data_IF_054963597049
#
_entry.id   IF_054963597049
#
_cell.length_a   1.000
_cell.length_b   1.000
_cell.length_c   1.000
_cell.angle_alpha   90.00
_cell.angle_beta   90.00
_cell.angle_gamma   90.00
#
_symmetry.space_group_name_H-M   'P 1'
#
loop_
_entity.id
_entity.type
_entity.pdbx_description
1 polymer ?
#
# COMPACT_ATOMS: atom_id res chain seq x y z
N UNK A 1 -8.59 3.93 -20.36
CA UNK A 1 -8.75 2.81 -20.18
C UNK A 1 -8.58 1.35 -19.01
N UNK A 2 -7.66 1.54 -18.83
CA UNK A 2 -6.99 0.41 -18.09
C UNK A 2 -7.12 0.81 -16.27
N UNK A 3 -7.18 2.23 -16.35
CA UNK A 3 -7.05 3.04 -14.58
C UNK A 3 -8.13 1.69 -13.80
N UNK A 4 -9.67 1.44 -14.12
CA UNK A 4 -9.75 1.34 -12.89
C UNK A 4 -8.95 -0.48 -12.37
N UNK A 5 -8.51 -0.96 -14.00
CA UNK A 5 -7.85 -2.24 -12.96
C UNK A 5 -6.88 -1.83 -12.44
N UNK A 6 -6.27 -0.87 -12.40
CA UNK A 6 -4.79 -0.41 -11.35
C UNK A 6 -5.87 -0.41 -10.36
N UNK A 7 -6.09 0.56 -10.23
CA UNK A 7 -7.21 0.86 -9.03
C UNK A 7 -7.48 -0.27 -8.05
N UNK A 8 -7.83 -1.42 -8.26
CA UNK A 8 -8.23 -2.57 -8.11
C UNK A 8 -7.42 -4.13 -7.95
N UNK A 9 -6.07 -3.93 -8.29
CA UNK A 9 -5.15 -5.07 -8.55
C UNK A 9 -4.91 -5.76 -7.47
N UNK A 10 -4.69 -5.37 -5.98
CA UNK A 10 -4.67 -5.82 -4.89
C UNK A 10 -6.12 -6.86 -4.74
N UNK A 11 -6.89 -6.03 -4.79
CA UNK A 11 -8.61 -6.78 -4.90
C UNK A 11 -8.74 -7.57 -5.35
N UNK A 12 -8.36 -7.63 -6.59
CA UNK A 12 -8.68 -8.44 -7.59
C UNK A 12 -7.91 -9.91 -7.49
N UNK A 13 -6.49 -9.83 -7.19
CA UNK A 13 -5.63 -10.83 -7.27
C UNK A 13 -5.66 -11.24 -5.61
N UNK A 14 -5.89 -10.63 -4.85
CA UNK A 14 -6.19 -11.18 -3.53
C UNK A 14 -7.56 -12.29 -3.80
N UNK A 15 -8.43 -11.51 -4.30
CA UNK A 15 -9.65 -12.11 -4.28
C UNK A 15 -9.79 -13.29 -5.07
N UNK A 16 -8.81 -13.91 -6.12
CA UNK A 16 -8.88 -14.81 -7.02
C UNK A 16 -7.18 -15.86 -6.26
N UNK A 17 -6.85 -15.17 -5.30
CA UNK A 17 -6.18 -15.91 -4.71
C UNK A 17 -6.82 -16.66 -3.99
N UNK A 18 -7.55 -15.71 -2.95
CA UNK A 18 -8.44 -16.54 -1.63
C UNK A 18 -9.40 -17.82 -2.25
N UNK A 19 -10.08 -16.94 -2.97
CA UNK A 19 -11.18 -18.51 -3.73
C UNK A 19 -10.04 -19.34 -4.19
N UNK A 20 -8.95 -19.14 -5.10
CA UNK A 20 -8.41 -20.50 -5.87
C UNK A 20 -7.77 -21.41 -4.17
N UNK A 21 -7.32 -21.05 -3.54
CA UNK A 21 -6.94 -21.23 -1.94
C UNK A 21 -7.47 -22.20 -1.47
N UNK A 22 -8.97 -21.37 -1.04
CA UNK A 22 -9.88 -22.28 -0.25
C UNK A 22 -10.72 -23.42 -1.24
N UNK A 23 -10.85 -23.22 -2.77
CA UNK A 23 -11.96 -24.07 -3.39
C UNK A 23 -10.38 -25.44 -3.52
N UNK A 24 -9.21 -25.20 -3.99
CA UNK A 24 -8.81 -26.12 -4.20
C UNK A 24 -8.07 -26.96 -2.84
N UNK A 25 -7.96 -26.28 -1.10
CA UNK A 25 -7.63 -27.12 -0.22
C UNK A 25 -8.66 -27.66 0.04
N UNK A 26 -9.92 -27.59 0.07
CA UNK A 26 -11.06 -28.18 0.48
C UNK A 26 -12.05 -29.23 0.00
N UNK A 27 -12.14 -28.83 -1.60
CA UNK A 27 -12.47 -29.34 -2.39
C UNK A 27 -11.67 -30.17 -3.76
N UNK A 28 -10.90 -29.64 -4.30
CA UNK A 28 -10.28 -30.08 -5.22
C UNK A 28 -9.16 -31.02 -5.15
N UNK A 29 -8.55 -30.88 -4.57
CA UNK A 29 -6.69 -31.26 -4.10
C UNK A 29 -7.23 -32.97 -3.73
N UNK A 30 -6.42 -33.89 -4.07
CA UNK A 30 -6.61 -35.27 -3.46
C UNK A 30 -5.32 -34.65 -1.93
N UNK A 31 -5.38 -35.32 -0.57
CA UNK A 31 -4.44 -34.88 0.34
C UNK A 31 -2.97 -35.31 -0.10
N UNK A 32 -2.80 -36.01 -0.67
CA UNK A 32 -1.48 -36.20 -1.09
C UNK A 32 -0.78 -34.97 -1.92
N UNK A 33 -1.54 -34.14 -2.70
CA UNK A 33 -1.29 -33.41 -3.40
C UNK A 33 -1.42 -31.75 -2.74
N UNK A 34 -1.07 -31.81 -1.22
CA UNK A 34 -1.63 -30.31 -0.60
C UNK A 34 -0.17 -29.95 -0.54
N UNK A 35 0.84 -30.53 -0.07
CA UNK A 35 2.25 -30.11 -0.37
C UNK A 35 2.43 -29.51 -1.32
N UNK A 36 2.31 -30.26 -2.73
CA UNK A 36 2.81 -29.27 -3.91
C UNK A 36 2.20 -27.81 -3.87
N UNK A 37 0.92 -28.22 -4.02
CA UNK A 37 0.08 -27.24 -3.82
C UNK A 37 0.59 -25.69 -3.38
N UNK A 38 0.68 -25.83 -2.15
CA UNK A 38 1.66 -24.83 -0.94
C UNK A 38 2.85 -24.51 -1.45
N UNK A 39 3.72 -25.19 -1.85
CA UNK A 39 4.83 -25.03 -2.79
C UNK A 39 4.78 -24.22 -3.65
N UNK A 40 3.86 -24.43 -4.34
CA UNK A 40 3.62 -23.72 -5.65
C UNK A 40 2.95 -22.53 -5.22
N UNK A 41 2.08 -22.06 -4.51
CA UNK A 41 1.35 -21.27 -3.73
C UNK A 41 2.26 -20.13 -2.68
N UNK A 42 3.36 -20.46 -2.68
CA UNK A 42 4.26 -19.64 -1.96
C UNK A 42 4.85 -18.94 -2.69
N UNK A 43 5.24 -19.68 -3.91
CA UNK A 43 6.01 -19.29 -5.05
C UNK A 43 4.96 -17.36 -5.36
N UNK A 44 3.90 -17.75 -5.50
CA UNK A 44 3.52 -16.39 -5.92
C UNK A 44 3.53 -15.57 -4.67
N UNK A 45 2.94 -16.06 -3.95
CA UNK A 45 2.72 -14.88 -2.47
C UNK A 45 4.30 -14.56 -1.72
N UNK A 46 5.19 -15.28 -2.79
CA UNK A 46 6.88 -14.28 -1.68
C UNK A 46 6.65 -13.32 -2.04
N UNK A 47 7.48 -12.52 -1.08
CA UNK A 47 7.79 -11.04 -0.96
C UNK A 47 8.83 -10.32 -0.76
N UNK A 48 9.70 -9.69 -1.08
CA UNK A 48 10.90 -9.44 -1.03
C UNK A 48 10.99 -8.15 -0.37
N UNK A 49 12.09 -7.36 0.62
CA UNK A 49 12.10 -6.40 1.41
C UNK A 49 11.88 -5.44 0.59
N UNK A 50 10.71 -4.00 1.27
CA UNK A 50 10.06 -2.77 0.32
C UNK A 50 9.28 -3.38 -0.57
N UNK A 51 8.57 -4.61 -1.14
CA UNK A 51 8.41 -4.86 -2.39
C UNK A 51 6.57 -5.36 -1.82
N UNK A 52 5.96 -4.61 -2.69
CA UNK A 52 4.37 -4.82 -2.34
C UNK A 52 3.71 -6.28 -3.52
N UNK A 53 3.65 -7.14 -2.58
CA UNK A 53 3.06 -8.20 -3.99
C UNK A 53 1.58 -8.17 -3.47
N UNK A 54 0.51 -7.94 -4.28
CA UNK A 54 -0.96 -7.79 -4.65
C UNK A 54 -1.50 -8.86 -3.81
N UNK A 55 -0.97 -10.07 -4.27
CA UNK A 55 -1.37 -11.29 -3.97
C UNK A 55 -1.35 -11.84 -2.52
N UNK A 56 -0.17 -11.73 -2.21
CA UNK A 56 0.08 -12.00 -0.71
C UNK A 56 -0.67 -10.63 0.20
N UNK A 57 -0.57 -9.63 -0.14
CA UNK A 57 -1.54 -8.50 0.85
C UNK A 57 -2.96 -8.46 0.82
N UNK A 58 -3.35 -8.98 -0.33
CA UNK A 58 -4.79 -9.34 -1.07
C UNK A 58 -4.93 -10.39 -0.57
N UNK A 59 -4.95 -11.49 -0.16
CA UNK A 59 -5.74 -12.75 0.36
C UNK A 59 -4.97 -12.86 1.66
N UNK A 60 -4.01 -12.56 2.51
CA UNK A 60 -4.41 -12.18 4.06
C UNK A 60 -5.05 -11.15 4.15
N UNK A 61 -5.40 -10.02 3.79
CA UNK A 61 -6.36 -8.76 3.97
C UNK A 61 -7.87 -9.70 4.14
N UNK A 62 -8.14 -10.32 2.95
CA UNK A 62 -9.05 -11.09 2.87
C UNK A 62 -9.47 -12.58 4.19
N UNK A 63 -8.55 -12.95 4.31
CA UNK A 63 -8.34 -13.81 5.67
C UNK A 63 -8.48 -13.27 6.82
N UNK A 64 -7.98 -12.35 7.05
CA UNK A 64 -7.90 -11.73 8.18
C UNK A 64 -9.43 -10.71 8.32
N UNK A 65 -10.28 -10.25 7.46
CA UNK A 65 -11.51 -9.57 7.22
C UNK A 65 -12.59 -11.23 7.79
N UNK A 66 -12.48 -12.08 6.71
CA UNK A 66 -13.17 -12.79 6.88
C UNK A 66 -13.32 -13.47 8.36
N UNK A 67 -12.27 -13.97 9.12
CA UNK A 67 -11.85 -13.82 10.38
C UNK A 67 -12.38 -12.90 11.80
N UNK A 68 -11.75 -11.87 11.24
CA UNK A 68 -12.33 -10.41 12.39
C UNK A 68 -14.54 -10.38 12.32
N UNK A 69 -14.68 -10.52 11.03
CA UNK A 69 -16.50 -10.72 10.82
C UNK A 69 -17.13 -12.36 11.84
N UNK A 70 -16.37 -13.25 11.28
CA UNK A 70 -16.89 -14.46 11.89
C UNK A 70 -16.89 -13.98 13.42
N UNK A 71 -15.69 -13.93 14.10
CA UNK A 71 -15.24 -13.64 15.30
C UNK A 71 -16.54 -12.43 16.35
N UNK A 72 -16.68 -11.54 15.40
CA UNK A 72 -17.09 -10.40 15.81
C UNK A 72 -16.75 -9.20 16.58
N UNK A 73 -15.16 -9.19 15.90
CA UNK A 73 -13.89 -8.46 16.40
C UNK A 73 -14.09 -7.20 15.46
N UNK A 74 -15.80 -6.36 15.54
CA UNK A 74 -15.57 -5.34 15.01
C UNK A 74 -16.45 -4.31 16.02
N UNK A 75 -16.94 -2.86 15.57
CA UNK A 75 -17.76 -2.15 16.17
C UNK A 75 -17.46 -1.89 17.28
N UNK A 76 -18.06 -0.63 18.01
CA UNK A 76 -17.95 -0.33 19.44
C UNK A 76 -17.34 -1.35 20.50
N UNK A 77 -18.11 -2.32 20.78
CA UNK A 77 -17.83 -3.46 21.69
C UNK A 77 -16.80 -4.04 21.97
N UNK A 78 -16.02 -3.91 20.61
CA UNK A 78 -14.97 -4.53 20.08
C UNK A 78 -13.25 -3.80 20.29
N UNK A 79 -13.97 -2.36 19.89
CA UNK A 79 -12.92 -1.11 19.55
C UNK A 79 -13.05 -0.42 21.15
N UNK A 80 -13.78 -0.51 21.86
CA UNK A 80 -14.33 -0.13 23.23
C UNK A 80 -13.37 -1.18 24.80
N UNK A 81 -13.15 -2.40 24.14
CA UNK A 81 -12.71 -3.60 24.81
C UNK A 81 -11.05 -3.27 25.45
N UNK A 82 -10.61 -2.75 26.42
CA UNK A 82 -9.24 -2.89 27.11
C UNK A 82 -8.71 -3.93 27.56
N UNK A 83 -9.18 -5.14 28.05
CA UNK A 83 -9.00 -6.29 28.66
C UNK A 83 -8.47 -6.95 27.23
N UNK A 84 -6.79 -7.13 27.44
CA UNK A 84 -6.31 -7.64 26.55
C UNK A 84 -6.25 -9.50 26.63
N UNK A 85 -7.01 -10.34 27.86
CA UNK A 85 -7.61 -11.58 27.65
C UNK A 85 -9.09 -11.83 27.10
N UNK A 86 -9.54 -10.62 27.12
CA UNK A 86 -10.82 -10.55 26.73
C UNK A 86 -10.75 -10.57 25.03
N UNK A 87 -9.66 -9.76 24.84
CA UNK A 87 -9.66 -9.48 23.52
C UNK A 87 -9.01 -10.38 22.46
N UNK A 88 -7.62 -11.42 23.56
CA UNK A 88 -7.18 -12.51 23.02
C UNK A 88 -8.29 -13.66 22.51
N UNK A 89 -9.47 -13.58 23.38
CA UNK A 89 -10.72 -15.13 23.35
C UNK A 89 -11.75 -14.56 22.63
N UNK A 90 -11.41 -13.62 22.32
CA UNK A 90 -12.94 -13.17 21.69
C UNK A 90 -13.12 -13.48 20.23
N UNK A 91 -14.59 -14.37 20.48
CA UNK A 91 -15.56 -14.78 19.40
C UNK A 91 -16.65 -14.67 19.89
N UNK A 92 -17.42 -14.27 19.19
CA UNK A 92 -18.83 -13.94 19.14
C UNK A 92 -19.59 -15.04 18.43
N UNK A 93 -18.87 -15.80 17.57
CA UNK A 93 -19.23 -17.53 16.36
C UNK A 93 -20.28 -16.47 15.26
N UNK A 94 -20.29 -15.36 14.76
CA UNK A 94 -21.15 -14.39 14.52
C UNK A 94 -21.25 -14.98 12.67
N UNK A 95 -20.55 -15.34 12.17
CA UNK A 95 -20.54 -16.61 10.82
C UNK A 95 -19.94 -15.44 9.89
N UNK A 96 -20.44 -14.01 9.85
CA UNK A 96 -20.43 -12.65 9.05
C UNK A 96 -19.62 -12.57 7.90
N UNK A 97 -18.45 -13.50 8.17
CA UNK A 97 -16.95 -13.15 7.44
C UNK A 97 -17.22 -13.07 5.99
N UNK A 98 -17.89 -14.38 5.27
CA UNK A 98 -18.06 -14.70 4.16
C UNK A 98 -19.07 -13.54 3.64
N UNK A 99 -20.16 -13.01 4.11
CA UNK A 99 -20.93 -11.97 3.62
C UNK A 99 -20.53 -10.47 3.49
N UNK A 100 -19.41 -10.25 4.91
CA UNK A 100 -18.66 -8.95 5.08
C UNK A 100 -17.53 -8.64 2.96
N UNK A 101 -16.88 -10.20 3.23
CA UNK A 101 -15.80 -10.40 1.83
C UNK A 101 -16.52 -9.75 0.74
N UNK A 102 -17.94 -10.32 0.42
CA UNK A 102 -18.73 -9.72 -0.85
C UNK A 102 -19.01 -8.27 -0.84
N UNK A 103 -19.29 -7.82 0.35
CA UNK A 103 -19.57 -6.29 0.63
C UNK A 103 -18.26 -5.51 0.51
N UNK A 104 -16.98 -5.89 0.77
CA UNK A 104 -16.23 -5.22 0.39
C UNK A 104 -15.53 -5.44 -1.02
N UNK A 105 -15.52 -6.39 -1.90
CA UNK A 105 -15.54 -6.43 -2.71
C UNK A 105 -16.29 -5.87 -4.03
N UNK A 106 -17.75 -5.34 -3.68
CA UNK A 106 -18.57 -4.71 -3.97
C UNK A 106 -17.98 -2.68 -4.00
N UNK A 107 -17.56 -2.60 -2.92
CA UNK A 107 -17.86 -1.61 -2.25
C UNK A 107 -16.58 -0.43 -2.45
N UNK A 108 -15.28 -1.20 -2.65
CA UNK A 108 -13.99 -0.84 -1.81
C UNK A 108 -13.07 -0.66 -3.68
N UNK A 109 -11.92 0.13 -3.49
CA UNK A 109 -10.94 -0.30 -3.92
C UNK A 109 -9.47 -0.45 -3.50
N UNK A 110 -8.40 -0.43 -3.98
CA UNK A 110 -7.17 -0.61 -2.80
C UNK A 110 -6.71 0.15 -2.18
N UNK A 111 -7.18 1.45 -2.64
CA UNK A 111 -6.68 2.83 -1.27
C UNK A 111 -7.69 2.54 -0.04
N UNK A 112 -8.78 2.18 -0.58
CA UNK A 112 -10.21 2.23 0.44
C UNK A 112 -10.12 0.69 1.09
N UNK A 113 -9.41 -0.37 0.20
CA UNK A 113 -9.36 -1.42 1.02
C UNK A 113 -8.24 -1.76 2.12
N UNK A 114 -7.25 -0.95 1.69
CA UNK A 114 -6.02 -1.22 2.82
C UNK A 114 -6.37 0.58 3.75
N UNK A 115 -6.97 1.49 3.55
CA UNK A 115 -7.21 2.13 4.66
C UNK A 115 -8.23 1.49 5.74
N UNK A 116 -9.19 0.91 5.13
CA UNK A 116 -10.25 0.58 6.16
C UNK A 116 -9.65 -0.68 6.99
N UNK A 117 -9.20 -1.99 6.44
CA UNK A 117 -8.68 -3.05 6.97
C UNK A 117 -7.37 -3.38 7.34
N UNK A 118 -6.67 -2.47 6.56
CA UNK A 118 -5.52 -2.67 7.32
C UNK A 118 -4.87 -2.12 8.09
N UNK A 119 -4.95 -3.09 9.68
CA UNK A 119 -5.10 -2.45 10.82
C UNK A 119 -3.36 -2.81 11.77
N UNK A 120 -3.53 -2.54 12.56
CA UNK A 120 -2.11 -2.55 13.85
C UNK A 120 -1.81 -3.80 14.00
N UNK A 121 -3.09 -4.76 14.17
CA UNK A 121 -2.72 -6.36 14.64
C UNK A 121 -2.69 -6.81 13.16
N UNK A 122 -2.99 -6.88 12.12
CA UNK A 122 -2.83 -6.77 10.98
C UNK A 122 -1.30 -6.90 10.61
N UNK A 123 -0.98 -5.97 10.67
CA UNK A 123 0.82 -5.08 10.38
C UNK A 123 1.45 -6.17 11.43
N UNK A 124 1.35 -6.23 12.74
CA UNK A 124 1.66 -7.07 13.25
C UNK A 124 2.30 -8.27 13.14
N UNK A 125 1.45 -8.99 13.11
CA UNK A 125 0.74 -10.47 12.43
C UNK A 125 1.60 -10.89 11.24
N UNK A 126 1.21 -9.73 10.23
CA UNK A 126 2.12 -10.65 9.07
C UNK A 126 3.16 -9.67 8.72
N UNK A 127 4.06 -8.76 9.53
CA UNK A 127 5.56 -8.87 10.34
C UNK A 127 5.88 -7.76 9.04
N UNK A 128 4.81 -6.41 8.91
CA UNK A 128 5.11 -5.91 7.92
C UNK A 128 6.43 -4.57 8.81
N UNK A 129 7.22 -3.63 7.78
CA UNK A 129 8.06 -3.16 8.41
C UNK A 129 8.55 -1.57 7.65
N UNK A 130 8.79 -0.72 7.90
CA UNK A 130 9.35 0.50 7.30
C UNK A 130 11.17 0.02 6.86
N UNK A 131 11.08 0.52 5.34
CA UNK A 131 12.87 0.04 5.38
C UNK A 131 13.26 1.47 4.26
N UNK A 132 14.90 1.51 4.79
CA UNK A 132 15.63 2.93 4.71
C UNK A 132 16.84 2.39 3.54
N UNK A 133 16.68 2.72 2.75
CA UNK A 133 18.10 2.07 1.82
C UNK A 133 19.34 3.13 2.60
N UNK A 134 20.34 2.08 3.02
CA UNK A 134 21.53 2.80 3.30
C UNK A 134 22.87 3.24 2.31
N UNK A 135 22.75 4.40 2.52
CA UNK A 135 23.32 5.03 1.03
C UNK A 135 24.72 4.49 0.97
N UNK A 136 25.38 3.90 1.78
CA UNK A 136 26.79 3.45 2.00
C UNK A 136 27.03 2.02 0.94
N UNK A 137 25.95 1.03 0.99
CA UNK A 137 25.58 -0.33 0.96
C UNK A 137 24.84 -0.86 -0.33
N UNK A 138 23.92 0.56 -0.31
CA UNK A 138 22.61 0.29 -1.41
C UNK A 138 21.46 -0.72 -1.07
N UNK A 139 21.85 -1.25 0.07
CA UNK A 139 20.88 -2.13 0.91
C UNK A 139 19.65 -1.62 1.64
N UNK A 140 18.56 -2.23 1.62
CA UNK A 140 17.63 -1.88 2.28
C UNK A 140 17.49 -2.28 3.71
N UNK A 141 17.74 -1.50 4.76
CA UNK A 141 17.59 -1.96 6.14
C UNK A 141 16.13 -1.76 7.06
N UNK A 142 15.67 -2.95 7.67
CA UNK A 142 14.62 -2.43 8.50
C UNK A 142 14.67 -0.89 9.68
N UNK A 143 13.91 0.18 9.30
CA UNK A 143 13.96 0.93 9.70
C UNK A 143 13.04 1.02 10.73
N UNK A 144 11.87 0.51 11.05
CA UNK A 144 11.08 0.83 12.19
C UNK A 144 9.85 -0.30 11.61
N UNK A 145 8.89 -0.11 13.00
CA UNK A 145 7.86 -0.91 12.94
C UNK A 145 6.23 -0.01 13.10
N UNK A 146 6.40 1.45 13.33
CA UNK A 146 5.35 2.34 13.08
C UNK A 146 4.46 2.02 11.94
N UNK A 147 3.06 1.24 13.06
CA UNK A 147 2.12 1.22 12.29
C UNK A 147 1.58 2.14 11.35
N UNK A 148 1.65 3.55 11.58
CA UNK A 148 1.12 4.86 10.93
C UNK A 148 2.02 5.16 10.13
N UNK A 149 3.41 4.93 10.34
CA UNK A 149 4.15 5.05 8.91
C UNK A 149 4.69 4.09 7.54
N UNK A 150 3.87 2.66 8.11
CA UNK A 150 3.96 1.91 7.24
C UNK A 150 2.57 1.71 6.44
N UNK A 151 1.43 2.35 6.78
CA UNK A 151 0.24 2.72 6.23
C UNK A 151 -0.16 3.59 5.68
N UNK A 152 0.85 4.83 5.87
CA UNK A 152 1.11 5.86 5.33
C UNK A 152 1.99 5.64 4.17
N UNK A 153 2.86 4.62 4.05
CA UNK A 153 3.40 4.74 2.38
C UNK A 153 3.02 3.63 1.69
N UNK A 154 2.01 2.67 2.25
CA UNK A 154 1.21 1.71 1.66
C UNK A 154 0.21 2.55 0.86
N UNK A 155 -0.23 3.55 1.31
CA UNK A 155 -1.40 4.43 1.07
C UNK A 155 -0.84 5.19 -0.27
N UNK A 156 0.42 5.95 0.08
CA UNK A 156 1.10 6.71 -0.78
C UNK A 156 1.14 6.32 -1.91
N UNK A 157 1.96 4.54 -2.06
CA UNK A 157 2.44 4.13 -3.42
C UNK A 157 1.00 3.21 -4.28
N UNK A 158 -0.67 3.40 -3.39
CA UNK A 158 -1.14 3.24 -4.06
C UNK A 158 -2.06 4.61 -4.86
N UNK A 159 -1.41 5.82 -3.89
CA UNK A 159 -2.21 7.12 -4.50
C UNK A 159 -1.08 7.41 -5.82
N UNK A 160 -2.24 8.00 -6.96
CA UNK A 160 -1.87 8.42 -7.92
C UNK A 160 -0.71 7.35 -8.68
N UNK A 161 -0.57 6.05 -8.24
CA UNK A 161 -0.29 5.24 -8.81
C UNK A 161 1.84 4.68 -8.19
N UNK A 162 2.33 5.50 -6.85
CA UNK A 162 3.21 5.71 -6.59
C UNK A 162 4.05 7.08 -7.35
N UNK A 163 3.33 7.98 -8.13
CA UNK A 163 4.12 9.03 -8.95
C UNK A 163 3.98 10.13 -7.64
N UNK A 164 4.56 11.19 -7.90
CA UNK A 164 4.53 12.14 -7.09
C UNK A 164 3.62 13.57 -7.91
N UNK A 165 2.80 13.77 -6.87
CA UNK A 165 1.60 15.10 -7.31
C UNK A 165 2.77 16.25 -7.52
N UNK A 166 3.20 16.52 -9.27
CA UNK A 166 3.88 17.85 -9.68
C UNK A 166 2.52 18.51 -10.25
N UNK A 167 2.57 19.87 -10.13
CA UNK A 167 1.65 20.72 -10.37
C UNK A 167 1.74 21.98 -10.80
N UNK A 168 1.88 22.89 -11.85
CA UNK A 168 1.68 23.99 -12.14
C UNK A 168 1.66 25.33 -11.16
N UNK A 169 2.84 25.83 -10.48
CA UNK A 169 2.32 26.78 -9.70
C UNK A 169 2.27 28.05 -10.20
N UNK A 170 3.23 28.86 -10.98
CA UNK A 170 3.24 29.82 -11.60
C UNK A 170 4.00 29.86 -13.17
N UNK A 171 3.14 30.23 -14.21
CA UNK A 171 3.79 29.83 -15.69
C UNK A 171 4.24 31.01 -16.38
N UNK A 172 4.70 32.32 -15.32
CA UNK A 172 5.31 33.10 -15.60
C UNK A 172 6.01 33.78 -14.46
N UNK A 173 6.41 32.93 -13.62
CA UNK A 173 7.33 33.18 -12.54
C UNK A 173 8.59 34.33 -12.77
N UNK A 174 8.21 35.26 -11.50
CA UNK A 174 9.01 36.63 -11.33
C UNK A 174 8.46 37.56 -12.68
N UNK A 175 7.54 37.10 -13.08
CA UNK A 175 7.11 37.99 -14.65
C UNK A 175 8.40 37.83 -15.39
N UNK A 176 9.15 36.89 -15.93
CA UNK A 176 9.83 36.45 -16.76
C UNK A 176 10.00 35.32 -17.66
N UNK A 177 8.16 34.60 -17.48
CA UNK A 177 8.35 33.42 -18.52
C UNK A 177 8.74 31.79 -17.71
N UNK A 178 9.09 32.31 -16.27
CA UNK A 178 10.14 31.04 -16.08
C UNK A 178 8.66 30.21 -15.47
N UNK A 179 8.79 29.03 -15.36
CA UNK A 179 7.91 27.88 -14.66
C UNK A 179 8.53 27.63 -13.85
N UNK A 180 6.99 27.90 -12.87
CA UNK A 180 7.58 27.56 -11.02
C UNK A 180 6.84 26.26 -11.27
N UNK A 181 6.68 25.14 -10.72
CA UNK A 181 6.61 23.76 -10.37
C UNK A 181 5.95 23.42 -8.87
N UNK A 182 5.47 22.60 -8.66
CA UNK A 182 4.98 22.65 -7.21
C UNK A 182 4.48 21.49 -6.74
N UNK A 183 5.74 20.40 -5.96
CA UNK A 183 5.91 19.35 -5.35
C UNK A 183 4.41 19.01 -4.27
N UNK A 184 3.56 18.18 -4.09
CA UNK A 184 2.76 18.49 -2.81
C UNK A 184 3.18 16.98 -2.26
N UNK A 185 3.74 17.20 -1.24
CA UNK A 185 5.20 16.23 -0.41
C UNK A 185 3.96 15.74 0.50
N UNK A 186 3.49 14.43 0.18
CA UNK A 186 2.86 13.43 0.88
C UNK A 186 3.49 12.30 1.82
N UNK A 187 4.87 13.19 2.42
CA UNK A 187 5.10 12.43 3.10
C UNK A 187 6.37 11.56 2.68
N UNK A 188 6.96 11.55 1.23
CA UNK A 188 8.15 11.30 0.37
C UNK A 188 9.11 11.93 -0.31
N UNK A 189 9.70 12.17 0.02
CA UNK A 189 10.86 13.10 -0.61
C UNK A 189 11.55 12.85 -2.29
N UNK A 190 11.10 13.54 -3.50
CA UNK A 190 11.51 13.48 -4.57
C UNK A 190 13.01 12.98 -4.91
N UNK A 191 13.20 11.81 -5.37
CA UNK A 191 14.81 11.30 -5.60
C UNK A 191 14.93 12.76 -6.41
N UNK A 192 16.09 13.45 -5.59
CA UNK A 192 16.84 14.52 -5.94
C UNK A 192 17.46 14.29 -7.68
N UNK A 193 18.16 13.59 -8.44
CA UNK A 193 18.75 12.78 -9.17
C UNK A 193 17.83 12.76 -10.63
N UNK A 194 16.37 12.16 -10.02
CA UNK A 194 15.30 12.28 -11.21
C UNK A 194 14.61 13.51 -11.15
N UNK A 195 14.61 14.31 -10.32
CA UNK A 195 14.08 15.59 -10.42
C UNK A 195 14.88 16.36 -10.65
N UNK A 196 16.13 16.86 -10.98
CA UNK A 196 16.87 17.40 -11.84
C UNK A 196 16.65 17.28 -12.95
N UNK A 197 17.14 15.50 -13.76
CA UNK A 197 17.27 15.43 -15.03
C UNK A 197 15.72 15.44 -16.01
N UNK A 198 14.68 15.62 -14.58
CA UNK A 198 13.06 15.93 -15.49
C UNK A 198 13.04 17.45 -15.73
N UNK A 199 13.65 18.31 -14.87
CA UNK A 199 13.67 20.05 -14.74
C UNK A 199 14.46 20.23 -16.03
N UNK A 200 15.72 19.85 -16.28
CA UNK A 200 16.31 19.81 -17.37
C UNK A 200 15.73 19.12 -18.71
N UNK A 201 14.51 18.16 -19.03
CA UNK A 201 14.06 18.17 -19.83
C UNK A 201 13.35 19.31 -20.06
N UNK A 202 12.38 19.29 -19.10
CA UNK A 202 11.34 20.37 -19.18
C UNK A 202 11.63 21.90 -19.56
N UNK A 203 13.15 22.11 -19.33
CA UNK A 203 13.95 23.39 -19.52
C UNK A 203 13.90 23.62 -21.15
N UNK A 204 14.27 22.50 -21.84
CA UNK A 204 14.35 22.37 -23.27
C UNK A 204 13.13 22.31 -23.50
N UNK A 205 12.07 22.05 -23.02
CA UNK A 205 10.39 21.92 -24.03
C UNK A 205 9.89 23.25 -23.44
N UNK A 206 10.13 24.16 -22.45
CA UNK A 206 9.60 25.56 -21.82
C UNK A 206 10.40 26.29 -22.53
N UNK A 207 11.45 26.12 -22.55
CA UNK A 207 12.87 27.03 -23.42
C UNK A 207 12.57 28.36 -22.43
N UNK A 208 12.61 28.56 -21.57
CA UNK A 208 13.07 29.18 -20.43
C UNK A 208 13.39 28.39 -18.79
N UNK A 209 14.23 28.84 -17.68
CA UNK A 209 14.09 28.00 -16.29
C UNK A 209 13.12 27.84 -15.72
N UNK A 210 12.72 26.69 -15.54
CA UNK A 210 12.15 25.84 -14.58
C UNK A 210 12.39 25.53 -13.30
N UNK A 211 12.07 25.99 -12.33
CA UNK A 211 11.88 25.93 -10.75
C UNK A 211 11.03 24.86 -9.92
N UNK A 212 11.48 23.71 -9.21
CA UNK A 212 10.21 23.50 -8.47
C UNK A 212 10.68 23.64 -7.18
N UNK A 213 9.25 23.83 -6.37
CA UNK A 213 9.32 23.99 -4.98
C UNK A 213 8.97 22.59 -4.03
N UNK A 214 10.06 22.08 -3.14
CA UNK A 214 9.47 20.48 -3.01
C UNK A 214 9.89 20.78 -1.15
N UNK A 215 10.02 19.82 -0.69
CA UNK A 215 10.43 19.35 0.44
C UNK A 215 11.15 18.04 0.52
N UNK A 216 12.32 18.03 1.09
CA UNK A 216 13.82 17.52 1.22
C UNK A 216 14.58 17.58 2.40
N UNK A 217 14.22 16.25 2.94
CA UNK A 217 15.16 15.86 4.18
C UNK A 217 14.04 16.86 5.84
N UNK A 218 13.03 17.17 5.25
CA UNK A 218 12.18 17.91 6.22
C UNK A 218 11.97 19.53 6.18
N UNK A 219 12.80 19.81 4.62
CA UNK A 219 13.18 21.36 4.79
C UNK A 219 12.81 21.44 3.41
N UNK A 220 11.65 23.11 3.56
CA UNK A 220 11.74 23.78 2.02
C UNK A 220 13.14 23.27 1.21
N UNK A 221 12.76 23.33 -0.03
CA UNK A 221 13.96 23.30 -1.13
C UNK A 221 13.47 24.01 -2.46
N UNK A 222 14.12 24.52 -3.06
CA UNK A 222 13.67 24.96 -4.20
C UNK A 222 14.77 24.37 -5.63
N UNK A 223 14.31 23.57 -6.52
CA UNK A 223 15.73 22.85 -7.29
C UNK A 223 15.31 23.68 -8.58
N UNK A 224 16.43 23.99 -9.08
CA UNK A 224 16.10 24.80 -11.04
C UNK A 224 16.74 25.14 -11.68
N UNK A 225 16.39 24.60 -12.80
CA UNK A 225 17.18 24.30 -13.86
C UNK A 225 16.82 25.82 -15.17
#
# INVERSE_FOLDING_TARGET
YFLPQRQTKIMNEGWATYWHSKIMTTRALRDDEIIDYADAASGVTAMGPGQLNPYKIGVELYRHIEERWNRGQFGKDWEGCTDLHERLTWDKKLGLGKQKLFEVRRLHNDVTFLDEFFTEDFCRDQKFFTFKENRRTGRLEIEGRSFAKIKAQMLQQLSNFGQPFIFVADANYLNRGELLLGHRHEGGDLKADYARDTLRSLERVWRRPVSLLTILDDKPKRIRF
#
